data_IF_179055135873
#
_entry.id   IF_179055135873
#
_cell.length_a   1.000
_cell.length_b   1.000
_cell.length_c   1.000
_cell.angle_alpha   90.00
_cell.angle_beta   90.00
_cell.angle_gamma   90.00
#
_symmetry.space_group_name_H-M   'P 1'
#
loop_
_entity.id
_entity.type
_entity.pdbx_description
1 polymer ?
#
# COMPACT_ATOMS: atom_id res chain seq x y z
N UNK A 1 -8.66 17.65 28.28
CA UNK A 1 -7.09 18.21 27.86
C UNK A 1 -6.71 19.32 27.27
N UNK A 2 -6.02 19.95 26.91
CA UNK A 2 -5.70 21.21 26.19
C UNK A 2 -6.58 20.99 25.03
N UNK A 3 -6.27 20.03 24.66
CA UNK A 3 -6.38 19.01 23.07
C UNK A 3 -7.68 19.39 22.68
N UNK A 4 -8.56 18.77 23.60
CA UNK A 4 -10.01 19.01 23.58
C UNK A 4 -10.85 20.36 23.37
N UNK A 5 -9.97 21.27 24.28
CA UNK A 5 -10.62 22.65 24.33
C UNK A 5 -10.50 23.38 22.56
N UNK A 6 -9.19 22.95 22.47
CA UNK A 6 -9.05 23.69 20.83
C UNK A 6 -9.89 22.71 19.42
N UNK A 7 -10.06 21.41 20.08
CA UNK A 7 -10.69 20.81 18.82
C UNK A 7 -12.24 21.59 19.00
N UNK A 8 -12.45 21.60 20.40
CA UNK A 8 -14.09 22.62 20.73
C UNK A 8 -14.24 23.63 20.02
N UNK A 9 -13.15 24.57 20.52
CA UNK A 9 -13.03 26.31 19.47
C UNK A 9 -13.05 25.93 18.47
N UNK A 10 -12.39 24.86 17.22
CA UNK A 10 -12.13 25.19 16.23
C UNK A 10 -13.91 24.47 15.75
N UNK A 11 -14.48 23.49 15.97
CA UNK A 11 -15.97 22.86 15.75
C UNK A 11 -16.90 24.26 16.11
N UNK A 12 -16.21 24.91 17.16
CA UNK A 12 -17.47 26.32 17.21
C UNK A 12 -17.14 27.13 16.08
N UNK A 13 -15.85 27.74 15.81
CA UNK A 13 -15.53 28.56 14.79
C UNK A 13 -16.15 27.90 13.51
N UNK A 14 -15.56 26.88 12.93
CA UNK A 14 -16.33 26.14 11.70
C UNK A 14 -17.73 26.05 11.34
N UNK A 15 -18.53 25.65 13.15
CA UNK A 15 -19.92 25.84 13.14
C UNK A 15 -20.44 24.04 12.58
N UNK A 16 -19.30 23.37 12.56
CA UNK A 16 -19.70 22.17 12.07
C UNK A 16 -18.61 20.95 13.51
N UNK A 17 -19.25 19.69 13.49
CA UNK A 17 -19.19 18.76 14.09
C UNK A 17 -17.93 17.96 13.57
N UNK A 18 -16.79 18.06 13.82
CA UNK A 18 -15.00 17.69 13.32
C UNK A 18 -15.34 15.61 13.78
N UNK A 19 -15.67 15.66 15.20
CA UNK A 19 -15.72 14.34 16.07
C UNK A 19 -17.13 13.48 16.44
N UNK A 20 -17.23 12.19 16.02
CA UNK A 20 -18.21 11.55 17.02
C UNK A 20 -17.96 11.03 18.22
N UNK A 21 -18.63 10.91 19.01
CA UNK A 21 -18.44 10.34 20.54
C UNK A 21 -18.99 9.36 20.07
N UNK A 22 -18.70 7.77 20.31
CA UNK A 22 -18.99 6.46 20.58
C UNK A 22 -18.32 5.67 22.19
N UNK A 23 -19.15 4.86 22.05
CA UNK A 23 -18.86 3.82 23.59
C UNK A 23 -17.57 2.97 23.56
N UNK A 24 -16.76 3.26 22.12
CA UNK A 24 -15.37 2.73 22.05
C UNK A 24 -14.32 3.80 21.11
N UNK A 25 -14.81 5.75 21.17
CA UNK A 25 -13.83 5.68 21.32
C UNK A 25 -14.23 7.31 20.36
N UNK A 26 -13.68 7.92 19.56
CA UNK A 26 -14.34 9.35 18.92
C UNK A 26 -13.42 8.62 17.17
N UNK A 27 -14.52 9.21 16.57
CA UNK A 27 -14.73 8.92 15.06
C UNK A 27 -14.68 10.52 14.26
N UNK A 28 -14.09 10.42 13.17
CA UNK A 28 -14.10 11.82 12.57
C UNK A 28 -15.22 11.49 11.65
N UNK A 29 -16.24 13.08 11.42
CA UNK A 29 -17.08 13.03 10.89
C UNK A 29 -16.86 13.19 9.34
N UNK A 30 -17.88 13.24 8.39
CA UNK A 30 -17.10 13.34 6.99
C UNK A 30 -16.58 14.57 7.13
N UNK A 31 -17.35 15.79 7.66
CA UNK A 31 -16.32 17.23 7.73
C UNK A 31 -15.25 16.97 8.43
N UNK A 32 -14.75 16.39 9.67
CA UNK A 32 -13.49 16.25 10.32
C UNK A 32 -13.09 15.48 9.33
N UNK A 33 -13.36 14.65 8.53
CA UNK A 33 -12.29 13.56 7.49
C UNK A 33 -11.68 15.02 6.57
N UNK A 34 -12.64 15.70 5.66
CA UNK A 34 -12.44 16.94 4.91
C UNK A 34 -11.36 17.97 5.82
N UNK A 35 -11.56 18.52 6.88
CA UNK A 35 -10.76 19.43 7.54
C UNK A 35 -9.18 19.07 8.34
N UNK A 36 -9.40 17.56 8.25
CA UNK A 36 -7.78 16.81 8.23
C UNK A 36 -7.04 16.70 7.44
N UNK A 37 -7.83 15.98 5.99
CA UNK A 37 -7.08 16.06 4.84
C UNK A 37 -6.50 17.31 4.52
N UNK A 38 -7.33 18.67 4.57
CA UNK A 38 -6.71 20.07 4.20
C UNK A 38 -5.28 20.70 5.30
N UNK A 39 -5.90 20.20 6.31
CA UNK A 39 -4.53 21.01 7.48
C UNK A 39 -3.32 20.54 7.13
N UNK A 40 -3.47 18.80 6.40
CA UNK A 40 -2.51 18.16 6.25
C UNK A 40 -1.94 18.46 4.88
N UNK A 41 -2.43 18.86 4.20
CA UNK A 41 -1.90 19.37 2.43
C UNK A 41 -1.57 20.58 2.91
N UNK A 42 -2.01 21.51 4.10
CA UNK A 42 -1.21 22.83 4.55
C UNK A 42 -0.23 22.52 5.11
N UNK A 43 0.05 21.81 6.04
CA UNK A 43 1.27 21.39 6.89
C UNK A 43 2.24 20.77 5.71
N UNK A 44 1.66 19.97 5.13
CA UNK A 44 2.88 19.36 4.09
C UNK A 44 3.38 20.07 3.38
N UNK A 45 2.94 21.31 2.35
CA UNK A 45 3.30 22.42 2.10
C UNK A 45 4.36 23.11 2.68
N UNK A 46 4.33 23.92 3.91
CA UNK A 46 4.97 24.61 4.74
C UNK A 46 6.44 24.00 5.14
N UNK A 47 6.28 22.53 4.91
CA UNK A 47 7.13 21.40 5.45
C UNK A 47 7.91 21.85 3.80
N UNK A 48 7.61 20.92 2.85
CA UNK A 48 8.51 21.32 1.49
C UNK A 48 8.72 22.91 1.46
N UNK A 49 8.32 23.83 1.72
CA UNK A 49 9.30 25.37 2.09
C UNK A 49 10.16 25.41 3.05
N UNK A 50 10.16 24.72 4.50
CA UNK A 50 11.05 24.75 5.09
C UNK A 50 12.34 24.01 4.63
N UNK A 51 12.16 23.17 3.96
CA UNK A 51 12.88 22.06 3.36
C UNK A 51 13.82 22.79 1.79
N UNK A 52 12.85 23.75 1.44
CA UNK A 52 13.90 24.40 0.32
C UNK A 52 14.52 25.61 0.97
N UNK A 53 14.17 26.32 1.45
CA UNK A 53 14.65 27.17 2.68
C UNK A 53 15.93 26.62 3.24
N UNK A 54 15.77 25.50 3.66
CA UNK A 54 16.85 24.94 4.31
C UNK A 54 18.22 24.62 4.08
N UNK A 55 19.30 25.49 4.20
CA UNK A 55 20.43 24.66 3.89
C UNK A 55 20.25 23.29 2.83
N UNK A 56 20.44 23.03 1.56
CA UNK A 56 20.80 22.06 1.38
C UNK A 56 21.95 21.46 1.62
N UNK A 57 22.55 21.49 2.62
CA UNK A 57 23.93 20.46 3.12
C UNK A 57 23.37 19.66 4.60
N UNK A 58 22.43 20.17 5.32
CA UNK A 58 21.74 19.55 6.09
C UNK A 58 21.31 17.79 5.84
N UNK A 59 22.27 17.03 6.86
CA UNK A 59 21.51 15.10 6.25
C UNK A 59 20.22 15.28 6.81
N UNK A 60 19.51 14.31 5.75
CA UNK A 60 18.15 13.77 6.11
C UNK A 60 18.53 13.24 7.73
N UNK A 61 16.90 13.72 8.23
CA UNK A 61 16.61 13.24 9.82
C UNK A 61 15.19 13.26 9.70
N UNK A 62 14.72 12.55 11.04
CA UNK A 62 13.21 12.40 11.39
C UNK A 62 13.35 11.04 11.14
N UNK A 63 11.74 10.72 11.08
CA UNK A 63 10.89 9.15 11.07
C UNK A 63 10.48 9.23 9.38
N UNK A 64 10.29 8.34 8.71
CA UNK A 64 10.08 7.80 7.32
C UNK A 64 9.48 6.51 7.25
N UNK A 65 8.03 6.39 7.24
CA UNK A 65 7.02 5.30 7.60
C UNK A 65 7.05 4.79 6.01
N UNK A 66 7.48 3.62 5.56
CA UNK A 66 7.86 2.70 4.32
C UNK A 66 6.34 1.88 4.44
N UNK A 67 5.49 1.67 3.56
CA UNK A 67 4.50 0.71 2.97
C UNK A 67 4.49 0.03 2.28
N UNK A 68 4.28 -0.90 2.29
CA UNK A 68 4.21 -2.17 0.84
C UNK A 68 3.47 -3.40 1.20
N UNK A 69 2.75 -4.17 0.35
CA UNK A 69 2.29 -5.51 0.49
C UNK A 69 3.42 -6.51 1.29
N UNK A 70 2.69 -7.50 2.78
CA UNK A 70 3.73 -8.19 3.49
C UNK A 70 4.86 -9.06 2.64
N UNK A 71 4.36 -9.72 1.87
CA UNK A 71 5.06 -10.60 0.99
C UNK A 71 6.69 -9.66 0.58
N UNK A 72 6.27 -8.87 -0.04
CA UNK A 72 7.58 -7.94 -0.73
C UNK A 72 8.65 -7.30 0.12
N UNK A 73 7.57 -6.59 1.31
CA UNK A 73 7.97 -6.20 2.66
C UNK A 73 9.13 -7.11 3.25
N UNK A 74 8.63 -8.17 3.57
CA UNK A 74 9.30 -9.20 4.76
C UNK A 74 10.86 -9.82 3.91
N UNK A 75 10.12 -10.19 2.47
CA UNK A 75 11.07 -10.93 1.67
C UNK A 75 12.17 -10.12 1.21
N UNK A 76 11.97 -8.82 0.60
CA UNK A 76 12.81 -8.07 -0.55
C UNK A 76 13.26 -6.65 -0.09
N UNK A 77 11.99 -6.46 0.70
CA UNK A 77 12.65 -4.65 1.48
C UNK A 77 13.69 -4.99 2.96
N UNK A 78 12.93 -5.86 3.56
CA UNK A 78 13.39 -5.63 5.25
C UNK A 78 14.89 -5.59 4.59
N UNK A 79 15.42 -7.29 3.98
CA UNK A 79 17.23 -7.59 4.02
C UNK A 79 17.81 -6.22 3.78
N UNK A 80 17.04 -5.40 2.68
CA UNK A 80 17.88 -4.74 2.06
C UNK A 80 17.88 -2.91 2.69
N UNK A 81 16.96 -2.72 3.73
CA UNK A 81 17.16 -1.83 4.30
C UNK A 81 17.87 -1.37 4.92
N UNK A 82 18.96 -2.04 5.37
CA UNK A 82 20.19 -1.96 6.32
C UNK A 82 21.11 -0.85 6.03
N UNK A 83 21.62 -1.51 4.85
CA UNK A 83 21.96 -0.76 3.69
C UNK A 83 21.58 0.66 3.89
N UNK A 84 20.04 1.30 3.97
CA UNK A 84 19.67 2.67 3.65
C UNK A 84 19.95 2.96 5.25
N UNK A 85 19.49 2.36 6.37
CA UNK A 85 20.44 2.85 7.20
C UNK A 85 21.47 3.24 8.10
N UNK A 86 21.96 2.68 7.29
CA UNK A 86 23.68 2.98 7.37
C UNK A 86 24.44 3.99 6.57
N UNK A 87 23.89 4.56 5.40
CA UNK A 87 23.53 5.71 4.71
C UNK A 87 23.22 6.76 5.20
N UNK A 88 22.25 7.12 6.19
CA UNK A 88 21.51 7.72 6.66
C UNK A 88 20.89 7.59 7.98
N UNK A 89 21.84 7.43 9.54
CA UNK A 89 21.75 7.36 10.24
C UNK A 89 20.65 8.19 11.23
N UNK A 90 20.80 8.96 10.60
CA UNK A 90 19.54 10.17 12.15
C UNK A 90 17.85 9.88 11.02
N UNK A 91 17.71 9.00 9.97
CA UNK A 91 16.31 8.80 9.34
C UNK A 91 15.75 7.44 10.49
N UNK A 92 14.97 7.35 11.27
CA UNK A 92 14.39 6.36 12.36
C UNK A 92 13.28 5.84 11.17
N UNK A 93 13.23 4.40 10.76
CA UNK A 93 12.72 3.68 9.31
C UNK A 93 11.50 3.08 10.61
N UNK A 94 10.62 3.02 9.85
CA UNK A 94 8.90 2.74 10.24
C UNK A 94 8.75 1.61 8.82
N UNK A 95 8.21 0.42 8.80
CA UNK A 95 8.07 -0.45 8.40
C UNK A 95 6.91 -0.96 8.41
N UNK A 96 5.45 -0.65 7.99
CA UNK A 96 3.93 -1.15 7.74
C UNK A 96 3.75 -1.98 6.71
N UNK A 97 3.52 -3.34 6.86
CA UNK A 97 3.08 -3.66 5.98
C UNK A 97 1.84 -4.36 5.94
N UNK A 98 1.00 -4.09 5.23
CA UNK A 98 -0.48 -4.45 4.47
C UNK A 98 -0.77 -5.10 3.23
N UNK A 99 -1.42 -5.72 3.73
CA UNK A 99 -2.21 -6.15 1.88
C UNK A 99 -3.14 -5.68 1.56
N UNK A 100 -3.64 -4.91 2.36
CA UNK A 100 -4.65 -3.95 1.87
C UNK A 100 -3.76 -2.46 1.38
N UNK A 101 -3.72 -1.83 0.42
CA UNK A 101 -3.44 -0.46 0.20
C UNK A 101 -3.77 0.47 1.18
N UNK A 102 -2.43 0.93 2.00
CA UNK A 102 -2.80 2.17 2.88
C UNK A 102 -3.25 3.21 2.18
N UNK A 103 -3.86 4.48 2.48
CA UNK A 103 -3.90 5.37 1.88
C UNK A 103 -3.04 6.78 2.62
N UNK A 104 -1.88 6.91 1.75
CA UNK A 104 -1.02 7.89 2.22
C UNK A 104 -1.62 9.25 1.85
N UNK A 105 -2.93 9.58 1.43
CA UNK A 105 -3.19 10.76 1.74
C UNK A 105 -3.97 10.74 3.45
N UNK A 106 -4.00 9.54 3.57
CA UNK A 106 -3.97 10.28 5.67
C UNK A 106 -2.98 10.10 6.07
N UNK A 107 -1.65 9.75 5.49
CA UNK A 107 -0.24 9.43 6.35
C UNK A 107 0.27 8.92 6.94
N UNK A 108 -0.53 7.54 6.93
CA UNK A 108 -0.05 6.78 7.54
C UNK A 108 0.80 5.71 6.88
N UNK A 109 1.45 6.62 5.86
CA UNK A 109 2.94 6.04 5.24
C UNK A 109 3.44 7.38 4.53
N UNK A 110 4.82 7.69 4.57
CA UNK A 110 4.88 8.53 3.13
C UNK A 110 5.70 7.99 2.18
N UNK A 111 5.37 7.09 2.14
CA UNK A 111 6.24 6.31 0.98
C UNK A 111 5.43 5.08 0.72
N UNK A 112 4.84 4.60 -0.35
CA UNK A 112 4.07 3.25 -0.53
C UNK A 112 4.80 2.70 -1.69
N UNK A 113 5.46 1.76 -1.69
CA UNK A 113 5.60 0.14 -2.70
C UNK A 113 4.50 -0.64 -3.33
N UNK A 114 4.17 -0.18 -4.11
CA UNK A 114 2.81 -1.02 -4.49
C UNK A 114 3.28 -1.97 -5.69
N UNK A 115 2.57 -2.69 -5.81
CA UNK A 115 2.80 -3.99 -7.11
C UNK A 115 1.75 -3.82 -7.88
N UNK A 116 1.15 -2.60 -7.93
CA UNK A 116 0.28 -1.69 -8.99
C UNK A 116 0.32 -0.80 -9.08
N UNK A 117 -0.53 -0.15 -10.09
CA UNK A 117 -0.23 1.43 -9.93
C UNK A 117 -1.66 1.98 -9.17
N UNK A 118 -1.26 2.88 -8.24
CA UNK A 118 -2.07 3.47 -7.74
C UNK A 118 -3.73 3.89 -8.20
N UNK A 119 -4.69 4.37 -7.77
CA UNK A 119 -5.47 5.11 -8.62
C UNK A 119 -5.53 6.22 -7.84
N UNK A 120 -4.98 6.32 -7.24
CA UNK A 120 -4.82 7.59 -6.70
C UNK A 120 -4.16 8.87 -7.38
N UNK A 121 -4.65 9.86 -8.00
CA UNK A 121 -4.09 10.96 -9.12
C UNK A 121 -3.21 11.73 -7.99
N UNK A 122 -3.72 11.72 -7.54
CA UNK A 122 -2.62 12.65 -6.59
C UNK A 122 -1.09 12.18 -5.71
N UNK A 123 -0.91 11.26 -5.73
CA UNK A 123 0.40 10.85 -5.32
C UNK A 123 1.82 10.91 -6.82
N UNK A 124 2.92 11.51 -6.40
CA UNK A 124 3.91 11.63 -7.19
C UNK A 124 4.21 9.66 -7.44
N UNK A 125 3.89 9.33 -8.27
CA UNK A 125 3.97 8.19 -8.54
C UNK A 125 5.84 7.74 -9.74
N UNK A 126 6.36 7.24 -8.93
CA UNK A 126 7.42 6.56 -10.06
C UNK A 126 7.36 5.04 -10.20
N UNK A 127 7.53 4.51 -11.26
CA UNK A 127 7.85 3.02 -11.80
C UNK A 127 9.13 2.18 -10.70
N UNK A 128 9.47 1.77 -10.59
CA UNK A 128 10.82 0.82 -10.13
C UNK A 128 11.14 -0.29 -10.91
N UNK A 129 9.98 -1.09 -11.51
CA UNK A 129 10.65 -2.22 -11.90
C UNK A 129 9.19 -2.90 -12.23
N UNK A 130 8.92 -3.98 -13.18
CA UNK A 130 8.04 -4.68 -13.96
C UNK A 130 8.59 -5.99 -13.51
N UNK A 131 7.39 -6.20 -12.56
CA UNK A 131 7.30 -7.77 -11.76
C UNK A 131 6.77 -8.99 -13.51
N UNK A 132 7.56 -9.92 -13.20
CA UNK A 132 6.52 -11.11 -14.10
C UNK A 132 6.15 -12.02 -13.02
N UNK A 133 5.27 -12.40 -13.24
CA UNK A 133 4.24 -13.36 -12.88
C UNK A 133 4.35 -15.11 -13.61
N UNK A 134 4.85 -16.27 -13.09
CA UNK A 134 4.71 -17.25 -13.37
C UNK A 134 3.45 -18.17 -12.56
N UNK A 135 3.28 -19.45 -13.29
CA UNK A 135 2.35 -20.42 -13.26
C UNK A 135 3.76 -21.61 -12.63
N UNK A 136 3.61 -22.07 -11.21
CA UNK A 136 4.15 -22.74 -10.64
C UNK A 136 3.68 -23.67 -10.07
N UNK A 137 4.32 -25.17 -10.10
CA UNK A 137 3.59 -26.37 -9.60
C UNK A 137 5.11 -27.17 -9.19
N UNK A 138 4.57 -27.99 -7.71
CA UNK A 138 5.67 -28.19 -7.11
C UNK A 138 5.94 -29.89 -8.27
N UNK A 139 7.32 -30.33 -7.94
CA UNK A 139 7.55 -31.63 -8.44
C UNK A 139 6.74 -32.84 -8.25
N UNK A 140 6.51 -32.73 -7.36
CA UNK A 140 6.00 -34.17 -7.29
C UNK A 140 4.45 -33.88 -7.60
N UNK A 141 3.46 -33.08 -7.86
CA UNK A 141 2.51 -32.71 -8.48
C UNK A 141 2.81 -32.94 -10.25
N UNK A 142 3.94 -32.47 -10.68
CA UNK A 142 4.41 -32.42 -12.36
C UNK A 142 4.97 -33.88 -12.59
N UNK A 143 5.74 -35.12 -11.79
CA UNK A 143 5.73 -36.50 -11.74
C UNK A 143 4.42 -36.71 -11.66
N UNK A 144 3.36 -36.46 -11.27
CA UNK A 144 2.18 -37.32 -11.15
C UNK A 144 1.32 -36.98 -12.69
N UNK A 145 0.97 -35.38 -12.67
CA UNK A 145 -0.05 -34.66 -13.69
C UNK A 145 1.10 -34.60 -15.07
N UNK A 146 2.11 -34.87 -15.09
CA UNK A 146 2.67 -34.07 -16.48
C UNK A 146 3.22 -32.49 -16.58
N UNK A 147 4.25 -32.22 -16.63
CA UNK A 147 4.77 -31.07 -17.42
C UNK A 147 3.38 -30.08 -18.51
N UNK A 148 3.15 -29.22 -18.36
CA UNK A 148 2.49 -28.35 -19.35
C UNK A 148 3.27 -28.03 -20.49
N UNK A 149 3.21 -28.09 -21.18
CA UNK A 149 4.28 -28.08 -22.36
C UNK A 149 3.76 -26.53 -23.69
N UNK A 150 2.02 -26.33 -23.27
CA UNK A 150 1.65 -25.43 -23.90
C UNK A 150 0.23 -24.71 -23.36
N UNK A 151 0.09 -23.77 -23.64
CA UNK A 151 -1.12 -22.94 -22.63
C UNK A 151 -2.49 -23.91 -22.77
N UNK A 152 -2.97 -24.53 -24.05
CA UNK A 152 -3.77 -25.78 -24.13
C UNK A 152 -3.99 -26.89 -22.70
N UNK A 153 -2.57 -27.38 -22.46
CA UNK A 153 -2.38 -28.08 -21.52
C UNK A 153 -2.72 -28.04 -20.18
N UNK A 154 -2.56 -26.45 -19.56
CA UNK A 154 -3.22 -26.19 -18.31
C UNK A 154 -4.57 -26.26 -18.06
N UNK A 155 -5.23 -26.94 -19.11
CA UNK A 155 -6.91 -26.95 -19.35
C UNK A 155 -6.51 -28.77 -18.08
N UNK A 156 -5.73 -29.39 -18.22
CA UNK A 156 -5.25 -30.69 -17.62
C UNK A 156 -5.33 -30.79 -15.99
N UNK A 157 -4.60 -29.44 -15.93
CA UNK A 157 -4.07 -28.79 -14.62
C UNK A 157 -5.38 -28.69 -13.47
N UNK A 158 -4.82 -28.63 -12.18
CA UNK A 158 -5.45 -28.19 -11.19
C UNK A 158 -4.87 -26.90 -10.70
N UNK A 159 -5.70 -25.87 -10.05
CA UNK A 159 -4.99 -24.42 -10.64
C UNK A 159 -5.76 -23.82 -8.51
N UNK A 160 -4.67 -23.45 -7.82
CA UNK A 160 -5.07 -22.60 -6.82
C UNK A 160 -4.81 -21.42 -7.13
N UNK A 161 -5.88 -20.28 -6.55
CA UNK A 161 -5.88 -19.04 -6.88
C UNK A 161 -6.08 -18.68 -5.48
N UNK A 162 -6.14 -17.10 -5.92
CA UNK A 162 -6.87 -16.08 -4.83
C UNK A 162 -8.52 -16.33 -4.31
N UNK A 163 -8.64 -16.32 -3.05
CA UNK A 163 -10.15 -16.24 -3.08
C UNK A 163 -11.14 -15.16 -3.74
N UNK A 164 -12.60 -15.47 -3.91
CA UNK A 164 -13.42 -14.39 -4.00
C UNK A 164 -13.00 -13.55 -2.93
N UNK A 165 -12.59 -12.13 -3.23
CA UNK A 165 -12.76 -11.23 -1.59
C UNK A 165 -11.14 -11.03 -1.17
N UNK A 166 -10.33 -12.34 -1.69
CA UNK A 166 -9.41 -12.52 -0.94
C UNK A 166 -8.12 -10.89 -1.16
N UNK A 167 -7.93 -10.27 -0.06
CA UNK A 167 -7.01 -9.05 -0.71
C UNK A 167 -5.50 -9.97 -1.73
N UNK A 168 -5.69 -9.31 -2.80
CA UNK A 168 -4.94 -9.48 -3.66
C UNK A 168 -3.56 -8.40 -4.24
N UNK A 169 -2.12 -8.72 -4.02
CA UNK A 169 -1.46 -7.94 -4.36
C UNK A 169 -1.02 -7.67 -6.11
N UNK A 170 -1.77 -8.28 -6.89
CA UNK A 170 -1.94 -8.19 -8.09
C UNK A 170 -3.46 -7.96 -8.84
N UNK A 171 -3.49 -6.78 -9.81
CA UNK A 171 -4.69 -6.45 -10.55
C UNK A 171 -5.68 -7.04 -10.65
N UNK A 172 -5.10 -8.48 -11.41
CA UNK A 172 -5.89 -9.59 -12.08
C UNK A 172 -5.60 -10.64 -11.23
N UNK A 173 -6.20 -11.12 -10.26
CA UNK A 173 -5.64 -12.58 -9.29
C UNK A 173 -5.56 -14.24 -10.48
N UNK A 174 -7.10 -13.81 -10.74
CA UNK A 174 -7.45 -14.68 -11.82
C UNK A 174 -6.78 -14.85 -13.14
N UNK A 175 -5.67 -14.20 -13.67
CA UNK A 175 -4.68 -14.51 -14.80
C UNK A 175 -4.76 -15.53 -15.45
N UNK A 176 -4.10 -16.48 -14.26
CA UNK A 176 -3.75 -17.95 -14.94
C UNK A 176 -4.94 -18.69 -15.57
N UNK A 177 -5.87 -18.24 -14.46
CA UNK A 177 -7.41 -19.27 -14.89
C UNK A 177 -8.00 -18.97 -16.34
N UNK A 178 -7.31 -17.50 -16.54
CA UNK A 178 -7.97 -16.77 -18.05
C UNK A 178 -6.83 -17.06 -19.11
N UNK A 179 -5.67 -17.53 -19.16
CA UNK A 179 -4.47 -17.32 -20.15
C UNK A 179 -4.61 -18.38 -21.00
N UNK A 180 -5.45 -17.99 -22.60
CA UNK A 180 -5.85 -19.22 -23.55
C UNK A 180 -7.07 -19.32 -22.86
N UNK A 181 -8.14 -18.84 -22.45
CA UNK A 181 -9.56 -19.27 -22.53
C UNK A 181 -10.30 -17.58 -23.30
N UNK A 182 -11.23 -18.30 -23.96
CA UNK A 182 -12.17 -17.63 -25.15
C UNK A 182 -13.23 -17.19 -24.18
N UNK A 183 -14.05 -16.02 -24.74
CA UNK A 183 -15.17 -15.20 -23.97
C UNK A 183 -15.69 -15.54 -22.19
N UNK A 184 -14.49 -15.38 -21.71
CA UNK A 184 -14.81 -14.73 -20.01
C UNK A 184 -14.57 -16.10 -19.20
N UNK A 185 -14.81 -17.41 -20.07
CA UNK A 185 -14.48 -18.46 -19.35
C UNK A 185 -12.85 -18.69 -18.39
N UNK A 186 -13.12 -18.95 -17.89
CA UNK A 186 -11.60 -19.10 -16.66
C UNK A 186 -12.09 -20.99 -16.38
N UNK A 187 -10.71 -21.24 -16.34
CA UNK A 187 -10.33 -23.15 -15.47
C UNK A 187 -10.72 -23.01 -14.22
N UNK A 188 -11.40 -24.61 -13.59
CA UNK A 188 -11.74 -24.59 -11.81
C UNK A 188 -10.53 -23.94 -11.18
N UNK A 189 -10.26 -22.92 -10.12
CA UNK A 189 -9.48 -23.46 -8.98
C UNK A 189 -10.23 -24.14 -8.28
N UNK A 190 -9.04 -24.91 -7.52
CA UNK A 190 -9.95 -25.64 -6.09
C UNK A 190 -9.93 -24.83 -4.90
#
# INVERSE_FOLDING_TARGET
SAISRQIQSLEQDLKVQLFERHARGLTLTENGEYVFKTAHEVISKLKEVETSLGDQKSKPTGKLTITTVRSFGTHWLTPRIQEFMRLNPEIEIELVFDDKELDLSTRQADIGIFMRRPKQLNYIQKKLVDIKYYIYGSNKYLEKNGMPKTIGDLNKHKFISFGKGAPSPVYNPDWALKIGMHDGKKRKSI
#
